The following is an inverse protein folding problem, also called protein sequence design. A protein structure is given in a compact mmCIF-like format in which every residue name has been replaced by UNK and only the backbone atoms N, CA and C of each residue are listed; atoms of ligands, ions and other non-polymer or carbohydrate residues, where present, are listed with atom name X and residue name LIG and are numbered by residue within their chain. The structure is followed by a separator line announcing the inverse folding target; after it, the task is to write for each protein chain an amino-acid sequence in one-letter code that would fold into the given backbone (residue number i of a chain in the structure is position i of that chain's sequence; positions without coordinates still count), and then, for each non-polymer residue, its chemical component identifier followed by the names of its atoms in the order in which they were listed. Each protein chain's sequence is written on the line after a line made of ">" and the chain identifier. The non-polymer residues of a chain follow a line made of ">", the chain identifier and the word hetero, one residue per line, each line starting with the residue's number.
data_IF_606539864884
#
_entry.id   IF_606539864884
#
_cell.length_a   1.000
_cell.length_b   1.000
_cell.length_c   1.000
_cell.angle_alpha   90.00
_cell.angle_beta   90.00
_cell.angle_gamma   90.00
#
_symmetry.space_group_name_H-M   'P 1'
#
loop_
_entity.id
_entity.type
_entity.pdbx_description
1 polymer ?
#
# COMPACT_ATOMS: atom_id res chain seq x y z
N UNK A 1 -24.04 21.72 0.15
CA UNK A 1 -22.58 22.01 0.02
C UNK A 1 -22.25 21.45 -0.80
N UNK A 2 -21.98 21.26 -1.99
CA UNK A 2 -21.50 20.76 -3.66
C UNK A 2 -19.98 20.00 -2.76
N UNK A 3 -19.67 18.93 -2.99
CA UNK A 3 -18.43 18.29 -3.00
C UNK A 3 -17.25 18.30 -4.04
N UNK A 4 -16.93 19.81 -3.70
CA UNK A 4 -15.79 19.62 -4.80
C UNK A 4 -15.00 18.68 -4.88
N UNK A 5 -14.59 17.92 -5.94
CA UNK A 5 -13.49 16.80 -5.40
C UNK A 5 -12.30 17.84 -5.47
N UNK A 6 -11.65 17.71 -3.71
CA UNK A 6 -10.51 17.74 -3.39
C UNK A 6 -8.83 17.69 -4.26
N UNK A 7 -8.84 18.13 -5.42
CA UNK A 7 -7.68 17.99 -6.45
C UNK A 7 -6.72 18.29 -5.64
N UNK A 8 -4.98 17.70 -5.02
CA UNK A 8 -3.88 18.02 -5.09
C UNK A 8 -3.39 18.85 -6.27
N UNK A 9 -3.44 19.93 -6.31
CA UNK A 9 -3.47 20.85 -7.33
C UNK A 9 -1.51 20.69 -7.79
N UNK A 10 -0.70 20.24 -6.46
CA UNK A 10 0.67 20.59 -6.94
C UNK A 10 1.14 19.92 -5.51
N UNK A 11 2.03 19.12 -6.63
CA UNK A 11 3.20 17.88 -6.17
C UNK A 11 4.82 18.55 -6.17
N UNK A 12 5.47 18.09 -5.37
CA UNK A 12 6.66 18.14 -5.48
C UNK A 12 7.68 17.14 -5.25
N UNK A 13 8.87 16.63 -6.09
CA UNK A 13 9.73 15.66 -5.50
C UNK A 13 11.42 16.39 -5.52
N UNK A 14 12.30 16.09 -4.40
CA UNK A 14 13.28 16.75 -3.71
C UNK A 14 14.02 15.48 -4.54
N UNK A 15 14.75 16.01 -5.37
CA UNK A 15 16.02 15.44 -5.91
C UNK A 15 17.37 15.63 -5.92
N UNK A 16 17.07 16.85 -4.69
CA UNK A 16 18.54 17.42 -4.18
C UNK A 16 19.41 15.86 -3.34
N UNK A 17 20.72 16.29 -3.72
CA UNK A 17 21.61 15.36 -2.18
C UNK A 17 22.56 14.51 -3.03
N UNK A 18 23.76 14.32 -2.38
CA UNK A 18 25.40 13.55 -3.38
C UNK A 18 24.50 12.34 -2.77
N UNK A 19 24.26 11.16 -3.92
CA UNK A 19 23.93 10.00 -3.68
C UNK A 19 25.59 8.93 -3.59
N UNK A 20 26.58 9.69 -2.62
CA UNK A 20 27.79 9.34 -2.49
C UNK A 20 27.55 7.61 -2.27
N UNK A 21 26.59 6.94 -1.68
CA UNK A 21 26.43 6.06 -1.07
C UNK A 21 26.01 5.02 -2.17
N UNK A 22 25.55 5.08 -3.42
CA UNK A 22 25.09 4.82 -3.93
C UNK A 22 26.54 4.43 -5.71
N UNK A 23 27.59 4.80 -5.43
CA UNK A 23 29.05 4.65 -6.35
C UNK A 23 28.68 6.01 -7.40
N UNK A 24 27.53 7.20 -6.92
CA UNK A 24 27.80 8.26 -7.54
C UNK A 24 26.61 8.31 -8.60
N UNK A 25 25.97 7.59 -8.83
CA UNK A 25 25.15 7.47 -10.00
C UNK A 25 23.82 7.86 -8.99
N UNK A 26 23.04 9.56 -9.96
CA UNK A 26 21.91 9.96 -8.74
C UNK A 26 20.61 8.95 -8.79
N UNK A 27 20.13 9.17 -7.79
CA UNK A 27 18.98 8.09 -7.28
C UNK A 27 18.05 7.76 -8.54
N UNK A 28 17.46 9.12 -8.79
CA UNK A 28 16.06 9.47 -9.28
C UNK A 28 16.41 8.73 -10.56
N UNK A 29 17.77 8.45 -11.01
CA UNK A 29 18.12 7.61 -12.55
C UNK A 29 17.66 6.09 -12.14
N UNK A 30 18.18 5.69 -10.70
CA UNK A 30 18.26 4.17 -10.57
C UNK A 30 16.27 3.35 -10.94
N UNK A 31 16.75 2.51 -11.93
CA UNK A 31 16.19 1.78 -12.61
C UNK A 31 15.17 0.77 -11.69
N UNK A 32 13.79 0.50 -11.92
CA UNK A 32 13.16 -0.69 -11.37
C UNK A 32 13.77 -2.38 -12.53
N UNK A 33 13.31 -3.47 -11.76
CA UNK A 33 13.39 -4.64 -12.99
C UNK A 33 12.96 -4.48 -14.34
N UNK A 34 11.87 -3.60 -14.31
CA UNK A 34 11.33 -3.37 -15.73
C UNK A 34 11.74 -2.55 -16.45
N UNK A 35 13.04 -1.41 -15.90
CA UNK A 35 13.75 -0.19 -16.56
C UNK A 35 13.21 1.13 -16.48
N UNK A 36 11.98 1.31 -15.56
CA UNK A 36 11.88 2.56 -15.47
C UNK A 36 12.27 3.37 -14.01
N UNK A 37 13.00 4.26 -14.31
CA UNK A 37 13.66 4.95 -13.39
C UNK A 37 12.41 5.34 -11.75
N UNK A 38 13.36 5.86 -10.92
CA UNK A 38 12.28 5.99 -9.78
C UNK A 38 11.20 7.34 -10.14
N UNK A 39 12.24 8.68 -10.42
CA UNK A 39 11.49 9.72 -10.90
C UNK A 39 10.48 9.52 -11.65
N UNK A 40 10.66 8.73 -13.05
CA UNK A 40 9.59 8.36 -13.78
C UNK A 40 8.39 7.52 -13.40
N UNK A 41 8.45 6.98 -11.66
CA UNK A 41 7.60 5.81 -11.35
C UNK A 41 6.81 6.89 -10.56
N UNK A 42 7.62 8.00 -10.15
CA UNK A 42 6.97 9.12 -9.09
C UNK A 42 5.91 10.24 -9.59
N UNK A 43 7.02 10.48 -10.71
CA UNK A 43 5.49 11.67 -11.82
C UNK A 43 4.96 10.76 -12.13
N UNK A 44 4.45 9.38 -12.60
CA UNK A 44 3.47 8.63 -13.03
C UNK A 44 2.37 8.46 -11.61
N UNK A 45 2.96 8.62 -10.11
CA UNK A 45 1.50 8.54 -9.18
C UNK A 45 1.38 9.47 -8.99
N UNK A 46 2.22 10.72 -9.31
CA UNK A 46 1.38 12.24 -9.07
C UNK A 46 0.76 12.71 -9.98
N UNK A 47 0.31 12.11 -11.09
CA UNK A 47 -0.21 12.40 -12.39
C UNK A 47 -1.27 13.50 -12.34
N UNK A 48 -2.15 13.26 -11.28
CA UNK A 48 -3.69 13.94 -11.23
C UNK A 48 -2.84 15.04 -10.38
N UNK A 49 -2.01 15.46 -10.28
CA UNK A 49 -1.31 16.70 -9.53
C UNK A 49 -1.17 18.05 -11.21
N UNK A 50 -1.83 19.35 -10.81
CA UNK A 50 -1.62 19.98 -12.15
C UNK A 50 -0.40 20.91 -12.28
N UNK A 51 0.58 20.92 -11.52
CA UNK A 51 1.89 21.08 -11.43
C UNK A 51 2.70 19.97 -10.41
N UNK A 52 3.95 19.48 -11.22
CA UNK A 52 4.75 18.79 -10.21
C UNK A 52 5.81 19.87 -9.88
N UNK A 53 6.62 20.26 -9.26
CA UNK A 53 8.08 20.78 -8.89
C UNK A 53 8.88 19.75 -8.77
N UNK A 54 10.18 19.77 -9.18
CA UNK A 54 11.73 19.37 -9.19
C UNK A 54 12.59 19.68 -8.81
N UNK A 55 12.85 19.64 -7.69
CA UNK A 55 14.13 20.72 -6.87
C UNK A 55 15.14 19.74 -6.89
N UNK A 56 16.16 20.68 -7.48
CA UNK A 56 17.74 20.27 -7.56
C UNK A 56 18.39 20.67 -7.05
N UNK A 57 19.70 20.49 -6.70
CA UNK A 57 21.02 20.70 -6.32
C UNK A 57 21.74 22.05 -7.02
N UNK A 58 21.95 21.51 -8.36
CA UNK A 58 22.39 22.39 -9.12
C UNK A 58 21.80 22.29 -10.72
N UNK A 59 22.86 23.18 -11.47
CA UNK A 59 21.88 23.22 -12.96
C UNK A 59 22.17 21.38 -13.87
N UNK A 60 23.04 21.08 -13.25
CA UNK A 60 23.42 19.76 -13.51
C UNK A 60 22.63 18.76 -13.60
N UNK A 61 22.25 19.14 -12.28
CA UNK A 61 21.41 17.92 -12.00
C UNK A 61 20.05 18.07 -12.72
N UNK A 62 20.02 19.59 -12.39
CA UNK A 62 18.44 19.95 -13.32
C UNK A 62 18.45 19.60 -14.85
N UNK A 63 19.53 19.62 -15.35
CA UNK A 63 19.92 19.52 -16.82
C UNK A 63 19.66 17.46 -17.03
N UNK A 64 19.63 17.06 -16.25
CA UNK A 64 19.57 15.11 -16.05
C UNK A 64 17.80 15.05 -15.77
N UNK A 65 17.38 15.66 -15.20
CA UNK A 65 16.06 15.57 -14.57
C UNK A 65 15.41 15.71 -15.85
N UNK A 66 15.42 17.64 -16.60
CA UNK A 66 14.41 17.72 -17.84
C UNK A 66 14.41 16.50 -18.39
N UNK A 67 15.88 15.92 -18.95
CA UNK A 67 15.81 14.94 -20.30
C UNK A 67 15.27 13.53 -19.62
N UNK A 68 14.97 13.23 -18.56
CA UNK A 68 13.45 12.25 -18.31
C UNK A 68 12.15 12.55 -18.23
N UNK A 69 12.16 14.35 -18.18
CA UNK A 69 10.73 14.50 -17.98
C UNK A 69 10.48 15.11 -19.06
N UNK A 70 10.70 14.84 -20.61
CA UNK A 70 10.23 15.04 -21.79
C UNK A 70 8.58 15.35 -22.16
N UNK A 71 7.85 14.52 -21.21
CA UNK A 71 6.41 14.25 -21.53
C UNK A 71 5.75 14.82 -20.77
N UNK A 72 6.08 15.65 -19.73
CA UNK A 72 5.26 16.46 -18.67
C UNK A 72 5.57 17.29 -18.51
N UNK A 73 4.51 18.54 -17.80
CA UNK A 73 4.75 20.24 -17.27
C UNK A 73 4.94 19.77 -15.97
N UNK A 74 6.63 19.88 -15.41
CA UNK A 74 7.29 19.55 -14.94
C UNK A 74 8.21 20.86 -14.60
N UNK A 75 8.03 21.24 -13.52
CA UNK A 75 9.15 22.82 -13.18
C UNK A 75 10.08 22.46 -12.03
N UNK A 76 11.18 22.49 -13.44
CA UNK A 76 12.87 22.18 -12.34
C UNK A 76 13.07 23.65 -11.31
N UNK A 77 13.46 23.25 -10.67
CA UNK A 77 14.05 24.20 -9.48
C UNK A 77 15.02 23.84 -8.92
N UNK A 78 16.32 25.24 -9.05
CA UNK A 78 17.72 25.19 -7.97
C UNK A 78 17.34 25.38 -6.90
N UNK A 79 17.85 24.62 -5.85
CA UNK A 79 17.39 24.79 -4.11
C UNK A 79 18.21 26.03 -4.10
N UNK A 80 17.68 26.97 -3.53
CA UNK A 80 17.98 27.95 -2.83
C UNK A 80 19.35 28.38 -1.73
N UNK A 81 19.34 27.43 -1.19
CA UNK A 81 20.27 26.90 0.23
C UNK A 81 20.58 25.28 -0.51
N UNK A 82 21.94 25.47 -0.53
CA UNK A 82 22.33 24.58 -0.72
C UNK A 82 22.89 23.60 0.20
N UNK A 83 23.37 21.91 0.25
CA UNK A 83 23.73 20.92 1.50
C UNK A 83 22.83 21.09 2.60
N UNK A 84 21.61 21.94 2.53
CA UNK A 84 20.55 21.37 3.17
C UNK A 84 20.09 20.32 3.56
N UNK A 85 20.04 19.57 2.67
CA UNK A 85 19.13 18.09 2.51
C UNK A 85 17.97 18.36 2.32
N UNK A 86 17.08 17.30 2.64
CA UNK A 86 15.35 18.07 1.74
C UNK A 86 15.32 18.98 2.26
N UNK A 87 15.12 19.10 3.64
CA UNK A 87 14.92 20.65 4.30
C UNK A 87 14.97 22.07 3.41
N UNK A 88 16.26 22.24 2.34
CA UNK A 88 16.72 22.88 1.34
C UNK A 88 15.53 23.03 0.09
N UNK A 89 15.55 21.91 -0.30
CA UNK A 89 14.46 21.74 -1.68
C UNK A 89 13.73 21.95 -1.00
N UNK A 90 12.75 21.45 0.09
CA UNK A 90 11.36 21.91 0.90
C UNK A 90 11.23 23.29 0.65
N UNK A 91 12.37 24.43 1.24
CA UNK A 91 12.34 25.54 1.39
C UNK A 91 11.87 26.19 0.28
N UNK A 92 12.87 25.71 -0.83
CA UNK A 92 13.08 25.80 -2.37
C UNK A 92 11.16 26.16 -3.15
N UNK A 93 10.78 25.05 -2.65
CA UNK A 93 9.14 24.97 -2.88
C UNK A 93 8.84 25.77 -2.44
N UNK A 94 8.37 26.09 -1.39
CA UNK A 94 7.43 26.49 -0.54
C UNK A 94 7.93 27.82 -0.94
N UNK A 95 8.90 28.37 -1.18
CA UNK A 95 9.44 29.71 -1.16
C UNK A 95 9.00 29.78 -2.79
N UNK A 96 8.79 29.26 -3.66
CA UNK A 96 8.08 29.06 -4.96
C UNK A 96 6.43 29.72 -5.14
N UNK A 97 5.49 29.05 -3.47
CA UNK A 97 4.29 28.93 -3.52
C UNK A 97 4.40 30.37 -2.62
N UNK A 98 5.47 31.06 -2.18
CA UNK A 98 4.82 31.76 -0.98
C UNK A 98 3.81 32.71 -0.15
N UNK A 99 2.61 33.13 -1.84
CA UNK A 99 2.19 33.99 -1.80
C UNK A 99 0.38 33.13 -2.11
N UNK A 100 0.82 31.59 -1.96
CA UNK A 100 -0.33 30.86 -2.25
C UNK A 100 -0.67 30.01 -0.71
N UNK A 101 -1.32 30.00 -0.27
CA UNK A 101 -1.98 29.59 0.89
C UNK A 101 -2.70 28.05 0.66
N UNK A 102 -2.12 27.01 0.43
CA UNK A 102 -2.53 25.52 -0.62
C UNK A 102 -1.35 24.38 0.28
N UNK A 103 -2.26 23.38 -0.10
CA UNK A 103 -1.53 22.00 -0.03
C UNK A 103 -0.40 21.78 -0.54
N UNK A 104 0.94 21.55 -1.01
CA UNK A 104 1.70 21.18 -1.78
C UNK A 104 1.83 19.35 -1.28
N UNK A 105 1.79 18.38 -1.68
CA UNK A 105 2.11 16.97 -1.78
C UNK A 105 3.98 16.65 -1.69
N UNK A 106 4.01 16.62 -1.05
CA UNK A 106 6.01 16.73 -1.00
C UNK A 106 6.48 14.90 -1.29
N UNK A 107 7.42 14.48 -1.83
CA UNK A 107 7.75 13.43 -1.54
C UNK A 107 9.24 13.41 -2.24
N UNK A 108 10.42 12.41 -1.64
CA UNK A 108 12.03 12.55 -2.03
C UNK A 108 11.87 11.42 -3.03
N UNK A 109 13.60 11.45 -3.79
CA UNK A 109 13.53 10.53 -4.72
C UNK A 109 14.16 9.16 -3.85
N UNK A 110 14.12 9.04 -2.89
CA UNK A 110 13.92 7.70 -2.63
C UNK A 110 12.84 6.64 -1.73
N UNK A 111 12.31 7.31 -1.95
CA UNK A 111 10.76 6.59 -1.75
C UNK A 111 10.17 6.31 -3.27
N UNK A 112 10.50 5.04 -3.96
CA UNK A 112 10.54 4.84 -5.22
C UNK A 112 8.70 4.12 -5.35
N UNK A 113 8.24 3.17 -4.30
CA UNK A 113 6.76 3.23 -4.51
C UNK A 113 5.90 3.86 -3.75
N UNK A 114 6.03 5.37 -4.23
CA UNK A 114 4.70 5.87 -4.13
C UNK A 114 3.74 5.35 -5.12
N UNK A 115 2.37 5.89 -4.64
CA UNK A 115 1.18 5.48 -4.99
C UNK A 115 0.19 6.77 -4.85
N UNK A 116 -0.35 6.87 -6.08
CA UNK A 116 -1.98 7.63 -6.16
C UNK A 116 -2.63 7.61 -4.90
N UNK A 117 -2.94 6.53 -4.93
CA UNK A 117 -3.77 5.85 -3.30
C UNK A 117 -3.19 6.96 -2.33
N UNK A 118 -1.69 6.89 -2.04
CA UNK A 118 -1.04 7.60 -0.82
C UNK A 118 -1.43 8.96 -0.74
N UNK A 119 -1.06 9.63 -2.27
CA UNK A 119 -1.09 11.04 -2.63
C UNK A 119 -2.93 11.28 -2.00
N UNK A 120 -4.08 10.47 -2.61
CA UNK A 120 -5.34 10.86 -2.44
C UNK A 120 -5.85 10.61 -1.09
N UNK A 121 -5.65 9.79 -0.10
CA UNK A 121 -5.54 9.69 0.95
C UNK A 121 -5.53 10.50 2.09
N UNK A 122 -4.22 11.65 1.90
CA UNK A 122 -3.64 12.75 2.93
C UNK A 122 -4.80 13.82 2.19
N UNK A 123 -4.62 14.10 0.93
CA UNK A 123 -5.97 15.34 0.22
C UNK A 123 -7.74 14.75 1.14
N UNK A 124 -7.85 13.05 1.11
CA UNK A 124 -9.30 13.50 1.71
C UNK A 124 -9.68 14.14 3.14
N UNK A 125 -8.35 13.85 3.57
CA UNK A 125 -8.42 14.95 5.17
C UNK A 125 -8.11 15.90 5.42
N UNK A 126 -7.52 16.36 4.17
CA UNK A 126 -6.41 17.89 4.17
C UNK A 126 -7.54 19.15 4.73
N UNK A 127 -8.99 18.79 4.11
CA UNK A 127 -9.62 19.96 4.47
C UNK A 127 -9.85 20.14 5.79
N UNK A 128 -10.04 18.97 6.46
CA UNK A 128 -10.32 19.24 8.01
C UNK A 128 -8.92 19.69 8.50
N UNK A 129 -8.03 19.03 8.09
CA UNK A 129 -6.40 19.92 8.25
C UNK A 129 -6.15 21.15 8.58
N UNK A 130 -6.78 21.88 7.56
CA UNK A 130 -6.53 23.50 7.04
C UNK A 130 -7.73 23.83 7.79
N UNK A 131 -8.76 23.51 8.09
CA UNK A 131 -9.09 24.43 9.79
C UNK A 131 -8.69 24.16 10.94
N UNK A 132 -8.72 23.21 11.28
CA UNK A 132 -7.93 23.06 12.45
C UNK A 132 -6.22 23.55 12.54
N UNK A 133 -6.16 24.28 11.38
CA UNK A 133 -5.14 25.23 11.40
C UNK A 133 -3.53 24.43 11.46
N UNK A 134 -3.23 23.00 10.62
CA UNK A 134 -1.99 22.69 10.60
C UNK A 134 -1.56 22.80 9.31
N UNK A 135 -0.20 22.78 9.92
CA UNK A 135 1.15 23.30 8.98
C UNK A 135 1.50 22.28 7.70
N UNK A 136 1.35 20.87 8.50
CA UNK A 136 1.98 20.05 7.58
C UNK A 136 1.28 18.41 8.01
N UNK A 137 1.47 17.84 7.17
CA UNK A 137 0.81 16.38 7.18
C UNK A 137 1.27 15.46 6.83
N UNK A 138 1.90 13.97 7.35
CA UNK A 138 2.57 13.30 7.22
C UNK A 138 2.13 11.97 7.74
N UNK A 139 2.51 10.64 7.18
CA UNK A 139 1.99 9.34 7.65
C UNK A 139 3.36 8.73 8.30
N UNK A 140 2.64 8.25 9.78
CA UNK A 140 3.41 7.02 10.03
C UNK A 140 3.24 5.97 9.98
N UNK A 141 3.75 5.00 9.69
CA UNK A 141 3.52 3.21 9.19
C UNK A 141 3.23 2.38 10.74
N UNK A 142 3.19 1.32 10.10
CA UNK A 142 2.39 0.73 11.56
C UNK A 142 3.62 -0.18 12.44
N UNK A 143 5.04 0.77 12.34
CA UNK A 143 5.70 0.43 13.63
C UNK A 143 5.78 1.58 14.20
N UNK A 144 5.01 2.46 13.98
CA UNK A 144 5.21 3.62 14.58
C UNK A 144 6.35 4.89 14.13
N UNK A 145 6.88 4.50 12.80
CA UNK A 145 7.80 5.41 11.95
C UNK A 145 7.33 6.36 11.46
N UNK A 146 8.10 7.51 11.16
CA UNK A 146 7.10 8.97 10.77
C UNK A 146 8.19 8.97 9.18
N UNK A 147 7.32 9.24 8.33
CA UNK A 147 7.83 9.58 7.25
C UNK A 147 7.57 10.73 6.71
N UNK A 148 8.68 11.94 7.14
CA UNK A 148 8.59 13.12 6.78
C UNK A 148 8.84 13.79 5.06
N UNK A 149 9.39 12.64 4.54
CA UNK A 149 9.29 13.14 2.72
C UNK A 149 8.44 12.87 1.88
N UNK A 150 7.27 12.04 3.05
CA UNK A 150 6.16 11.77 2.38
C UNK A 150 4.69 12.25 2.71
N UNK A 151 4.79 13.49 2.31
CA UNK A 151 3.53 14.26 3.13
C UNK A 151 3.10 15.44 2.35
N UNK A 152 1.99 16.00 3.25
CA UNK A 152 1.14 17.39 2.39
C UNK A 152 2.18 18.97 3.41
N UNK A 153 2.43 19.87 2.71
CA UNK A 153 3.23 20.83 3.54
C UNK A 153 3.15 22.29 2.79
N UNK A 154 2.18 23.40 3.66
CA UNK A 154 1.96 24.77 3.59
C UNK A 154 3.12 25.37 3.56
N UNK A 155 2.94 26.48 2.99
CA UNK A 155 4.01 27.79 2.69
C UNK A 155 4.25 28.46 4.43
N UNK A 156 3.23 28.56 4.95
CA UNK A 156 3.19 28.83 6.40
C UNK A 156 3.82 28.30 7.08
N UNK A 157 4.47 27.64 6.85
CA UNK A 157 6.02 26.69 7.52
C UNK A 157 7.58 27.54 6.78
N UNK A 158 7.24 28.10 6.35
CA UNK A 158 8.40 29.36 5.29
C UNK A 158 9.72 30.04 6.70
N UNK A 159 8.60 30.43 7.76
CA UNK A 159 9.68 31.43 8.60
C UNK A 159 10.10 30.07 9.97
N UNK A 160 9.21 29.01 9.82
CA UNK A 160 10.15 28.26 10.68
C UNK A 160 11.41 27.77 10.54
N UNK A 161 11.56 27.68 8.70
CA UNK A 161 11.90 26.80 7.93
C UNK A 161 13.45 27.75 7.69
N UNK A 162 13.23 29.10 7.90
CA UNK A 162 14.23 30.14 7.66
C UNK A 162 14.93 30.38 8.82
N UNK A 163 14.00 30.29 10.01
CA UNK A 163 15.12 29.88 11.16
C UNK A 163 15.86 28.33 11.31
N UNK A 164 15.22 27.48 11.35
CA UNK A 164 15.71 26.52 11.18
C UNK A 164 17.16 26.37 10.07
N UNK A 165 17.47 26.95 8.91
CA UNK A 165 18.34 27.12 8.35
C UNK A 165 19.42 27.69 8.68
N UNK A 166 18.82 29.22 9.84
CA UNK A 166 20.00 29.83 9.99
C UNK A 166 20.35 29.39 11.12
N UNK A 167 20.35 28.43 12.08
CA UNK A 167 21.11 27.20 13.18
C UNK A 167 21.93 26.58 12.62
N UNK A 168 21.63 26.28 11.26
CA UNK A 168 22.11 25.08 10.31
C UNK A 168 21.22 23.42 11.17
N UNK A 169 20.15 24.14 11.27
CA UNK A 169 19.28 22.47 11.66
C UNK A 169 18.44 22.03 10.58
N UNK A 170 19.06 21.36 9.94
CA UNK A 170 18.50 20.53 8.62
C UNK A 170 17.63 19.36 8.53
N UNK A 171 16.87 18.72 10.05
CA UNK A 171 16.38 17.29 10.29
C UNK A 171 14.65 17.47 10.30
N UNK A 172 14.35 17.01 9.26
CA UNK A 172 13.27 17.25 9.14
C UNK A 172 11.88 17.00 9.92
N UNK A 173 12.48 15.99 10.75
CA UNK A 173 11.91 15.72 12.24
C UNK A 173 11.76 16.87 13.14
N UNK A 174 12.71 17.86 12.93
CA UNK A 174 13.03 18.63 13.67
C UNK A 174 11.98 19.83 13.36
N UNK A 175 11.34 19.87 11.73
CA UNK A 175 10.50 20.54 11.78
C UNK A 175 9.00 20.40 11.85
N UNK A 176 8.94 19.13 11.96
CA UNK A 176 7.64 18.44 12.36
C UNK A 176 7.23 18.41 13.75
N UNK A 177 8.34 18.79 14.81
CA UNK A 177 8.46 18.77 16.01
C UNK A 177 8.08 20.20 16.74
N UNK A 178 8.56 21.20 15.43
CA UNK A 178 8.25 23.04 15.99
C UNK A 178 7.28 23.68 14.94
N UNK A 179 6.56 22.50 14.30
CA UNK A 179 5.16 23.29 13.69
C UNK A 179 3.85 22.41 13.91
N UNK A 180 2.72 22.96 13.30
CA UNK A 180 1.67 21.98 13.82
C UNK A 180 1.34 20.61 12.71
N UNK A 181 1.96 19.77 12.96
CA UNK A 181 1.72 18.78 12.35
C UNK A 181 0.86 17.49 12.64
N UNK A 182 -0.12 17.22 11.85
CA UNK A 182 -0.96 15.81 11.88
C UNK A 182 -0.30 14.37 11.47
N UNK A 183 -0.29 13.85 12.38
CA UNK A 183 0.54 12.55 11.95
C UNK A 183 -0.74 11.27 11.48
N UNK A 184 -0.44 11.01 9.98
CA UNK A 184 -1.81 10.10 9.66
C UNK A 184 -1.24 8.63 9.64
N UNK A 185 -1.92 7.98 10.33
CA UNK A 185 -1.80 6.36 9.89
C UNK A 185 -2.32 5.84 8.80
N UNK A 186 -1.27 5.12 8.39
CA UNK A 186 -0.97 4.43 6.92
C UNK A 186 -1.74 3.49 7.46
N UNK A 187 -2.21 2.58 8.05
CA UNK A 187 -2.81 1.27 8.37
C UNK A 187 -4.51 1.43 8.41
N UNK A 188 -4.39 2.94 9.48
CA UNK A 188 -5.70 3.15 9.05
C UNK A 188 -6.46 3.78 7.36
N UNK A 189 -5.57 4.49 6.63
CA UNK A 189 -5.74 4.42 5.12
C UNK A 189 -5.59 3.36 4.55
N UNK A 190 -5.03 2.96 4.95
CA UNK A 190 -5.18 1.26 3.80
C UNK A 190 -3.81 1.62 2.90
N UNK A 191 -3.04 1.83 3.72
CA UNK A 191 -1.74 2.23 2.64
C UNK A 191 -0.72 1.26 3.29
N UNK A 192 -0.05 0.14 3.11
CA UNK A 192 1.16 -0.59 3.29
C UNK A 192 2.13 -0.27 3.62
N UNK A 193 2.77 -0.98 4.76
CA UNK A 193 4.38 -0.69 5.11
C UNK A 193 5.31 -0.81 3.80
N UNK A 194 5.17 -1.48 2.96
CA UNK A 194 6.20 -1.89 1.45
C UNK A 194 5.78 -0.25 0.77
N UNK A 195 5.23 0.17 0.97
CA UNK A 195 4.94 2.06 0.08
C UNK A 195 6.16 2.58 0.46
N UNK A 196 6.70 2.59 2.28
CA UNK A 196 7.68 3.20 2.96
C UNK A 196 9.38 2.60 2.84
N UNK A 197 8.96 1.73 1.44
CA UNK A 197 10.70 1.40 1.48
C UNK A 197 11.92 2.06 1.28
N UNK A 198 12.44 2.33 1.64
CA UNK A 198 13.84 3.61 1.12
C UNK A 198 14.94 2.95 1.26
N UNK A 199 15.33 3.15 0.16
CA UNK A 199 16.44 3.07 -0.70
C UNK A 199 17.86 3.59 -0.60
N UNK A 200 18.54 3.22 0.58
CA UNK A 200 19.65 3.95 0.67
C UNK A 200 21.48 3.31 0.13
N UNK A 201 21.06 2.06 0.43
CA UNK A 201 22.40 1.08 -0.01
C UNK A 201 21.73 0.70 -0.84
N UNK A 202 22.95 -0.30 -1.82
CA UNK A 202 23.24 -1.29 -2.98
C UNK A 202 22.58 -2.50 -2.76
N UNK A 203 22.72 -2.83 -1.61
CA UNK A 203 22.53 -4.17 -1.37
C UNK A 203 20.75 -3.89 -1.31
N UNK A 204 19.71 -2.92 -0.46
CA UNK A 204 18.67 -2.12 -0.45
C UNK A 204 17.77 -2.44 -1.66
N UNK A 205 18.83 -1.73 -2.92
CA UNK A 205 18.53 -1.10 -4.42
C UNK A 205 18.34 -2.49 -4.89
N UNK A 206 19.39 -3.60 -4.89
CA UNK A 206 19.62 -4.73 -5.71
C UNK A 206 17.91 -5.32 -4.92
N UNK A 207 17.73 -5.77 -3.76
CA UNK A 207 16.66 -6.42 -2.99
C UNK A 207 15.57 -5.77 -3.51
N UNK A 208 15.27 -4.30 -3.53
CA UNK A 208 13.80 -3.48 -4.29
C UNK A 208 13.92 -4.06 -5.98
N UNK A 209 15.12 -4.14 -6.71
CA UNK A 209 15.29 -4.20 -7.89
C UNK A 209 14.33 -5.75 -8.52
N UNK A 210 15.21 -6.57 -7.43
CA UNK A 210 14.38 -7.75 -7.90
C UNK A 210 12.98 -8.20 -6.84
N UNK A 211 12.74 -7.38 -6.29
CA UNK A 211 10.85 -7.22 -5.78
C UNK A 211 10.47 -6.44 -7.11
N UNK A 212 10.81 -5.75 -7.56
CA UNK A 212 10.05 -4.91 -8.91
C UNK A 212 10.28 -5.99 -9.83
N UNK A 213 11.32 -6.79 -10.38
CA UNK A 213 11.29 -7.68 -11.22
C UNK A 213 9.55 -8.88 -10.70
N UNK A 214 9.63 -9.16 -9.69
CA UNK A 214 8.70 -9.53 -9.30
C UNK A 214 8.25 -8.30 -8.97
N UNK A 215 6.65 -8.00 -10.19
CA UNK A 215 5.65 -7.52 -9.89
C UNK A 215 5.08 -7.70 -8.15
N UNK A 216 4.46 -6.67 -7.73
CA UNK A 216 3.67 -7.01 -6.72
C UNK A 216 2.59 -8.14 -7.87
N UNK A 217 2.59 -9.34 -7.54
CA UNK A 217 1.86 -10.47 -8.16
C UNK A 217 0.46 -9.82 -8.09
N UNK A 218 -0.26 -9.41 -9.45
CA UNK A 218 -1.50 -9.17 -9.35
C UNK A 218 -1.92 -10.38 -8.63
N UNK A 219 -2.43 -10.04 -7.40
CA UNK A 219 -3.02 -11.46 -6.27
C UNK A 219 -4.36 -11.38 -6.67
N UNK A 220 -4.68 -12.81 -6.89
CA UNK A 220 -6.06 -13.01 -7.42
C UNK A 220 -6.19 -13.59 -5.91
N UNK A 221 -7.23 -12.74 -5.63
CA UNK A 221 -8.11 -13.00 -4.56
C UNK A 221 -9.70 -13.40 -4.80
N UNK A 222 -10.31 -14.64 -4.61
CA UNK A 222 -11.55 -15.43 -4.55
C UNK A 222 -11.85 -16.21 -3.21
N UNK A 223 -13.33 -15.64 -3.45
CA UNK A 223 -14.14 -15.93 -2.15
C UNK A 223 -14.91 -17.49 -2.37
N UNK A 224 -15.08 -18.07 -1.37
CA UNK A 224 -15.15 -19.53 -1.81
C UNK A 224 -16.26 -19.88 -0.62
N UNK A 225 -17.77 -19.13 -1.56
CA UNK A 225 -18.91 -19.34 -0.35
C UNK A 225 -19.65 -20.98 -0.64
N UNK A 226 -20.51 -20.93 0.28
CA UNK A 226 -21.73 -22.50 0.16
C UNK A 226 -21.88 -22.57 1.42
N UNK A 227 -23.55 -23.11 1.43
CA UNK A 227 -23.18 -23.30 3.58
C UNK A 227 -22.94 -24.53 3.81
N UNK A 228 -23.33 -24.40 4.92
CA UNK A 228 -22.13 -25.60 6.07
C UNK A 228 -22.87 -26.56 5.18
N UNK A 229 -21.28 -27.60 5.30
CA UNK A 229 -21.26 -28.92 4.66
C UNK A 229 -21.35 -28.99 3.25
N UNK A 230 -21.17 -28.07 2.68
CA UNK A 230 -21.31 -28.00 1.08
C UNK A 230 -19.75 -28.27 0.52
N UNK A 231 -19.10 -28.88 1.45
CA UNK A 231 -17.67 -28.94 0.95
C UNK A 231 -16.46 -27.78 0.07
N UNK A 232 -17.14 -26.73 0.83
CA UNK A 232 -16.15 -25.48 0.32
C UNK A 232 -14.31 -25.89 0.85
N UNK A 233 -14.36 -26.20 2.38
CA UNK A 233 -12.38 -27.12 2.15
C UNK A 233 -11.78 -27.93 1.58
N UNK A 234 -12.92 -28.73 1.48
CA UNK A 234 -12.16 -30.20 0.27
C UNK A 234 -11.90 -29.37 -1.08
N UNK A 235 -12.86 -28.37 -1.46
CA UNK A 235 -12.57 -28.16 -2.97
C UNK A 235 -11.59 -27.20 -3.20
N UNK A 236 -11.24 -26.31 -1.55
CA UNK A 236 -10.12 -25.38 -1.20
C UNK A 236 -8.41 -26.33 -1.68
N UNK A 237 -8.73 -28.05 -0.78
CA UNK A 237 -7.74 -28.60 0.06
C UNK A 237 -7.59 -28.85 -1.74
N UNK A 238 -8.12 -29.12 -2.34
CA UNK A 238 -8.31 -29.44 -3.82
C UNK A 238 -7.25 -28.71 -4.66
N UNK A 239 -7.87 -27.42 -5.00
CA UNK A 239 -6.94 -26.33 -5.36
C UNK A 239 -6.29 -25.59 -4.85
N UNK A 240 -5.97 -25.50 -4.07
CA UNK A 240 -4.51 -25.60 -3.10
C UNK A 240 -3.01 -26.66 -3.93
N UNK A 241 -3.57 -27.72 -3.92
CA UNK A 241 -2.88 -28.97 -4.56
C UNK A 241 -2.48 -28.82 -5.63
N UNK A 242 -3.41 -28.12 -6.42
CA UNK A 242 -2.84 -27.79 -8.24
C UNK A 242 -2.43 -26.21 -8.13
N UNK A 243 -2.88 -25.40 -7.53
CA UNK A 243 -2.20 -23.97 -7.36
C UNK A 243 -0.47 -24.10 -7.20
N UNK A 244 -0.17 -25.53 -6.47
CA UNK A 244 1.02 -25.50 -6.16
C UNK A 244 2.01 -26.55 -7.05
N UNK A 245 1.17 -26.86 -7.37
CA UNK A 245 1.96 -27.85 -9.11
C UNK A 245 2.00 -26.80 -10.03
N UNK A 246 1.42 -25.62 -10.21
CA UNK A 246 1.78 -24.39 -11.34
C UNK A 246 3.34 -24.11 -10.69
N UNK A 247 3.10 -24.55 -9.46
CA UNK A 247 4.72 -23.60 -8.80
C UNK A 247 4.38 -21.62 -8.12
N UNK A 248 2.72 -22.03 -7.86
CA UNK A 248 2.52 -20.28 -7.28
C UNK A 248 2.31 -20.64 -5.90
N UNK A 249 2.29 -19.78 -5.50
CA UNK A 249 1.93 -19.63 -3.54
C UNK A 249 0.51 -19.00 -3.31
N UNK A 250 -0.36 -20.05 -2.15
CA UNK A 250 -1.53 -19.21 -2.15
C UNK A 250 -1.73 -19.32 -0.25
N UNK A 251 -2.39 -18.05 0.40
CA UNK A 251 -2.75 -17.99 1.64
C UNK A 251 -4.73 -18.51 1.51
N UNK A 252 -4.44 -18.67 2.27
CA UNK A 252 -6.18 -19.06 3.31
C UNK A 252 -6.22 -18.36 4.58
N UNK A 253 -7.56 -17.28 3.94
CA UNK A 253 -8.51 -16.41 4.75
C UNK A 253 -9.68 -17.11 5.28
N UNK A 254 -9.95 -18.03 6.36
CA UNK A 254 -11.18 -18.65 6.96
C UNK A 254 -12.19 -17.46 7.68
N UNK A 255 -13.13 -16.84 6.99
CA UNK A 255 -14.23 -16.35 7.51
C UNK A 255 -15.25 -17.60 8.61
N UNK A 256 -15.01 -17.54 10.26
CA UNK A 256 -16.12 -18.19 10.84
C UNK A 256 -17.37 -16.96 11.74
N UNK A 257 -18.48 -16.89 10.97
CA UNK A 257 -19.61 -16.35 11.72
C UNK A 257 -20.01 -16.07 13.45
N UNK A 258 -19.09 -16.70 14.02
CA UNK A 258 -19.32 -17.05 15.31
C UNK A 258 -17.65 -17.40 15.83
N UNK A 259 -17.66 -17.02 17.12
CA UNK A 259 -16.37 -17.17 17.78
C UNK A 259 -15.59 -18.22 17.66
N UNK A 260 -14.27 -18.50 17.52
CA UNK A 260 -13.68 -19.35 17.56
C UNK A 260 -12.82 -19.43 18.51
N UNK A 261 -12.19 -20.61 19.14
CA UNK A 261 -11.33 -20.96 19.85
C UNK A 261 -9.79 -20.76 19.19
N UNK A 262 -8.48 -19.90 19.00
CA UNK A 262 -7.56 -19.70 18.23
C UNK A 262 -6.36 -20.74 18.21
N UNK A 263 -6.48 -21.33 20.07
CA UNK A 263 -5.35 -22.03 20.34
C UNK A 263 -5.74 -23.07 21.14
N UNK A 264 -5.04 -24.30 21.48
CA UNK A 264 -4.91 -25.74 21.78
C UNK A 264 -5.22 -25.15 23.21
N UNK A 265 -6.39 -25.96 24.34
CA UNK A 265 -6.18 -26.09 25.44
C UNK A 265 -5.13 -26.99 26.11
N UNK A 266 -4.23 -26.41 26.95
CA UNK A 266 -3.17 -27.27 27.59
C UNK A 266 -1.70 -26.50 27.01
N UNK A 267 -1.56 -26.30 25.75
CA UNK A 267 -0.54 -25.24 25.46
C UNK A 267 0.02 -24.06 26.47
N UNK A 268 0.97 -23.70 26.39
CA UNK A 268 1.44 -22.18 27.18
C UNK A 268 0.69 -21.00 26.97
N UNK A 269 0.95 -20.69 25.25
CA UNK A 269 -0.18 -19.60 24.78
C UNK A 269 -1.29 -19.88 25.21
N UNK A 270 -2.18 -20.80 25.01
CA UNK A 270 -3.67 -21.30 25.82
C UNK A 270 -3.51 -20.55 27.54
N UNK A 271 -2.72 -20.79 28.28
CA UNK A 271 -2.78 -20.52 29.72
C UNK A 271 -2.60 -19.47 29.98
N UNK A 272 -1.37 -18.63 28.92
CA UNK A 272 -1.36 -17.28 28.98
C UNK A 272 -2.85 -16.24 29.26
N UNK A 273 -3.42 -16.90 27.71
CA UNK A 273 -4.78 -16.03 27.03
C UNK A 273 -5.59 -16.11 28.28
N UNK A 274 -5.67 -17.90 29.04
CA UNK A 274 -6.80 -17.73 29.90
C UNK A 274 -6.29 -16.99 31.55
N UNK A 275 -4.98 -16.76 31.38
CA UNK A 275 -4.91 -15.84 32.56
C UNK A 275 -4.86 -13.99 32.44
N UNK A 276 -5.65 -14.16 31.23
CA UNK A 276 -5.39 -12.26 31.04
C UNK A 276 -4.85 -11.68 30.05
N UNK A 277 -4.11 -12.46 29.14
CA UNK A 277 -3.15 -11.59 28.27
C UNK A 277 -4.21 -11.22 27.00
N UNK A 278 -4.03 -10.48 26.74
CA UNK A 278 -4.51 -9.58 25.35
C UNK A 278 -4.16 -9.76 24.45
N UNK A 279 -3.14 -10.30 23.90
CA UNK A 279 -2.86 -11.33 22.97
C UNK A 279 -1.74 -12.23 23.36
N UNK A 280 -1.38 -13.42 22.84
CA UNK A 280 -0.28 -14.31 22.98
C UNK A 280 0.79 -14.91 21.22
N UNK A 281 1.42 -14.87 21.25
CA UNK A 281 1.83 -14.88 19.98
C UNK A 281 3.30 -16.19 20.74
N UNK A 282 3.33 -17.03 19.54
CA UNK A 282 4.56 -18.18 19.52
C UNK A 282 5.13 -18.14 18.12
N UNK A 283 6.75 -18.26 18.31
CA UNK A 283 7.06 -17.95 17.13
C UNK A 283 8.62 -19.27 17.15
N UNK A 284 9.01 -19.18 16.12
CA UNK A 284 10.48 -20.21 15.48
C UNK A 284 11.74 -19.25 14.57
N UNK A 285 11.97 -20.01 14.63
CA UNK A 285 13.18 -19.78 13.00
C UNK A 285 11.61 -19.40 12.02
N UNK A 286 11.30 -20.03 11.49
CA UNK A 286 10.31 -20.23 10.23
C UNK A 286 8.86 -20.25 10.12
N UNK A 287 8.46 -20.34 11.47
CA UNK A 287 6.62 -20.11 11.82
C UNK A 287 6.32 -19.94 12.98
N UNK A 288 5.18 -19.25 12.59
CA UNK A 288 4.67 -18.09 13.94
C UNK A 288 3.19 -18.01 13.96
N UNK A 289 2.44 -18.03 15.31
CA UNK A 289 1.47 -17.97 15.57
C UNK A 289 1.05 -16.68 16.45
N UNK A 290 -0.06 -15.74 16.11
CA UNK A 290 -1.22 -14.94 17.18
C UNK A 290 -2.22 -15.42 16.78
N UNK A 291 -2.41 -14.80 18.23
CA UNK A 291 -4.03 -15.50 19.03
C UNK A 291 -4.26 -13.63 19.48
N UNK A 292 -5.48 -13.04 19.22
CA UNK A 292 -5.60 -11.64 19.97
C UNK A 292 -6.71 -11.62 19.54
N UNK A 293 -7.28 -10.94 20.69
CA UNK A 293 -9.09 -10.65 20.79
C UNK A 293 -9.08 -9.16 20.38
N UNK A 294 -8.99 -9.08 19.13
CA UNK A 294 -9.08 -7.57 18.22
C UNK A 294 -10.50 -7.31 17.18
N UNK A 295 -10.93 -6.57 16.94
CA UNK A 295 -11.53 -6.24 15.60
C UNK A 295 -10.28 -6.37 14.53
N UNK A 296 -10.51 -7.10 13.42
CA UNK A 296 -9.74 -6.94 12.66
C UNK A 296 -10.28 -6.99 11.00
N UNK A 297 -9.52 -6.29 10.36
CA UNK A 297 -10.28 -5.69 8.82
C UNK A 297 -9.75 -6.88 7.57
N UNK A 298 -10.80 -7.61 7.18
CA UNK A 298 -10.20 -8.40 5.95
C UNK A 298 -9.24 -8.02 5.12
N UNK A 299 -9.16 -6.44 4.74
CA UNK A 299 -8.21 -6.24 3.82
C UNK A 299 -6.85 -6.04 4.92
N UNK A 300 -6.70 -5.56 6.08
CA UNK A 300 -5.66 -6.15 6.89
C UNK A 300 -5.37 -7.47 6.82
N UNK A 301 -5.90 -8.61 7.10
CA UNK A 301 -5.69 -10.04 6.91
C UNK A 301 -4.88 -9.93 4.92
N UNK A 302 -5.65 -9.69 4.24
CA UNK A 302 -4.94 -9.35 2.69
C UNK A 302 -3.83 -9.30 2.97
N UNK A 303 -3.65 -7.78 3.39
CA UNK A 303 -2.26 -7.07 3.02
C UNK A 303 -1.53 -7.65 3.77
N UNK A 304 -1.66 -8.79 4.52
CA UNK A 304 -0.72 -9.47 5.56
C UNK A 304 -0.15 -10.73 5.03
N UNK A 305 -0.72 -11.05 3.55
CA UNK A 305 -0.28 -12.34 3.31
C UNK A 305 0.04 -11.49 1.64
N UNK A 306 0.29 -10.50 1.41
CA UNK A 306 1.24 -9.88 -0.02
C UNK A 306 2.21 -10.72 -1.43
N UNK A 307 2.77 -11.22 -0.18
CA UNK A 307 3.72 -12.53 -1.30
C UNK A 307 3.13 -13.55 -1.52
N UNK A 308 1.27 -13.98 -1.34
CA UNK A 308 1.11 -14.93 -1.92
C UNK A 308 0.45 -14.67 -3.48
N UNK A 309 0.76 -15.82 -3.99
CA UNK A 309 0.22 -15.28 -5.81
C UNK A 309 -1.54 -15.21 -5.37
N UNK A 310 -2.30 -16.18 -4.72
CA UNK A 310 -3.80 -16.04 -4.51
C UNK A 310 -3.95 -16.19 -3.37
N UNK A 311 -5.08 -15.52 -2.90
CA UNK A 311 -5.40 -15.33 -1.50
C UNK A 311 -6.86 -16.38 -1.65
N UNK A 312 -7.25 -17.21 -1.24
CA UNK A 312 -8.34 -18.02 -0.99
C UNK A 312 -9.31 -17.38 0.21
N UNK A 313 -10.65 -16.87 0.28
CA UNK A 313 -11.29 -16.37 1.75
C UNK A 313 -12.25 -17.53 1.27
N UNK A 314 -12.42 -18.37 2.23
CA UNK A 314 -13.43 -19.48 2.89
C UNK A 314 -14.71 -18.91 3.77
N UNK A 315 -15.97 -18.23 2.68
CA UNK A 315 -17.34 -17.93 3.70
C UNK A 315 -17.00 -16.14 3.04
N UNK A 316 -17.66 -15.30 3.62
CA UNK A 316 -17.44 -13.80 3.70
C UNK A 316 -19.04 -14.06 2.41
N UNK A 317 -19.61 -14.52 2.63
CA UNK A 317 -20.96 -14.44 1.12
C UNK A 317 -21.39 -13.16 0.51
N UNK A 318 -21.55 -12.33 1.96
CA UNK A 318 -22.24 -10.62 1.76
C UNK A 318 -20.68 -9.34 1.03
N UNK A 319 -19.38 -9.80 1.25
CA UNK A 319 -17.98 -9.49 0.80
C UNK A 319 -18.39 -8.67 -0.76
N UNK A 320 -17.59 -7.60 -1.23
CA UNK A 320 -17.62 -7.03 -2.48
C UNK A 320 -16.85 -8.12 -3.74
N UNK A 321 -15.83 -8.83 -2.96
CA UNK A 321 -14.85 -9.59 -3.59
C UNK A 321 -15.73 -10.69 -4.23
N UNK A 322 -14.70 -10.98 -5.50
CA UNK A 322 -14.76 -11.85 -6.53
C UNK A 322 -14.95 -13.39 -5.74
N UNK A 323 -16.36 -13.60 -6.35
CA UNK A 323 -16.41 -15.33 -5.34
C UNK A 323 -17.20 -16.20 -6.11
N UNK A 324 -16.90 -17.55 -6.31
CA UNK A 324 -17.63 -18.41 -6.52
C UNK A 324 -18.66 -19.34 -5.47
N UNK A 325 -19.75 -20.17 -5.51
CA UNK A 325 -20.26 -20.16 -4.73
C UNK A 325 -20.17 -22.20 -4.83
N UNK A 326 -20.34 -23.23 -3.62
CA UNK A 326 -20.28 -24.44 -4.00
C UNK A 326 -21.93 -24.56 -3.74
N UNK A 327 -22.52 -25.46 -4.58
CA UNK A 327 -23.99 -25.92 -4.35
C UNK A 327 -23.60 -27.31 -4.43
N UNK A 328 -24.00 -28.29 -3.83
CA UNK A 328 -24.42 -29.19 -3.94
C UNK A 328 -25.89 -30.20 -3.93
N UNK A 329 -26.05 -30.95 -5.05
CA UNK A 329 -27.49 -31.69 -5.40
C UNK A 329 -28.04 -32.32 -3.71
N UNK A 330 -27.33 -32.95 -3.08
CA UNK A 330 -27.61 -33.69 -1.69
C UNK A 330 -27.63 -32.81 -0.32
N UNK A 331 -27.34 -31.47 -0.82
CA UNK A 331 -27.91 -30.48 0.56
C UNK A 331 -28.25 -28.94 0.30
N UNK A 332 -27.89 -28.20 -0.47
CA UNK A 332 -28.74 -27.26 -1.18
C UNK A 332 -28.47 -27.06 -2.69
N UNK A 333 -29.81 -26.59 -2.88
CA UNK A 333 -30.16 -26.71 -4.40
C UNK A 333 -29.94 -25.18 -5.23
N UNK A 334 -30.20 -24.31 -4.29
CA UNK A 334 -30.08 -23.00 -4.31
C UNK A 334 -28.63 -22.09 -3.55
N UNK A 335 -28.90 -21.25 -4.14
CA UNK A 335 -27.65 -19.90 -4.38
C UNK A 335 -27.99 -19.37 -2.85
N UNK A 336 -27.23 -19.21 -1.94
CA UNK A 336 -26.85 -18.69 -0.45
C UNK A 336 -26.24 -17.02 -0.55
N UNK A 337 -25.35 -17.10 -1.84
CA UNK A 337 -25.11 -15.79 -1.87
C UNK A 337 -25.78 -14.72 -2.46
N UNK A 338 -25.59 -13.54 -2.31
CA UNK A 338 -25.91 -12.13 -3.27
C UNK A 338 -25.33 -12.00 -4.85
N UNK A 339 -26.55 -12.02 -5.78
CA UNK A 339 -25.75 -12.43 -6.95
C UNK A 339 -24.11 -11.43 -7.31
N UNK A 340 -24.15 -10.45 -6.39
CA UNK A 340 -22.85 -9.70 -7.13
C UNK A 340 -22.01 -9.99 -7.15
N UNK A 341 -20.82 -9.92 -8.01
CA UNK A 341 -19.73 -10.82 -8.05
C UNK A 341 -19.45 -12.06 -8.22
N UNK A 342 -20.30 -12.77 -8.04
CA UNK A 342 -20.30 -13.73 -8.33
C UNK A 342 -20.07 -13.96 -9.83
N UNK A 343 -18.78 -15.12 -9.72
CA UNK A 343 -18.39 -15.38 -10.99
C UNK A 343 -19.28 -17.12 -11.88
N UNK A 344 -19.42 -18.01 -10.49
CA UNK A 344 -19.58 -19.12 -11.17
C UNK A 344 -20.54 -19.89 -9.82
N UNK A 345 -21.07 -20.97 -10.41
CA UNK A 345 -21.43 -21.99 -9.41
C UNK A 345 -20.47 -23.46 -9.49
N UNK A 346 -20.09 -23.79 -8.78
CA UNK A 346 -19.11 -25.20 -8.60
C UNK A 346 -20.22 -26.07 -7.93
N UNK A 347 -20.17 -26.94 -8.94
CA UNK A 347 -21.47 -27.83 -8.46
C UNK A 347 -21.79 -29.15 -9.09
N UNK A 348 -22.50 -30.30 -8.35
CA UNK A 348 -23.25 -31.36 -9.09
C UNK A 348 -24.57 -31.06 -9.82
N UNK A 349 -24.92 -30.29 -9.33
CA UNK A 349 -26.42 -30.35 -9.93
C UNK A 349 -26.76 -30.24 -11.21
N UNK A 350 -27.50 -30.32 -12.19
CA UNK A 350 -28.08 -30.52 -13.25
C UNK A 350 -28.87 -28.97 -13.45
N UNK A 351 -29.67 -28.38 -12.18
CA UNK A 351 -30.23 -27.13 -12.35
C UNK A 351 -29.89 -25.78 -12.79
N UNK A 352 -30.59 -24.79 -13.30
CA UNK A 352 -29.74 -23.75 -13.98
C UNK A 352 -29.93 -22.56 -12.72
N UNK A 353 -28.71 -22.12 -12.64
CA UNK A 353 -29.02 -20.71 -11.69
C UNK A 353 -28.80 -19.23 -12.76
N UNK A 354 -29.64 -19.27 -12.92
CA UNK A 354 -30.24 -17.35 -13.53
C UNK A 354 -29.41 -17.27 -14.49
N UNK A 355 -28.55 -18.30 -15.05
CA UNK A 355 -27.33 -18.10 -16.50
C UNK A 355 -25.91 -17.51 -16.08
N UNK A 356 -26.10 -18.15 -14.81
CA UNK A 356 -24.26 -18.12 -13.79
C UNK A 356 -23.80 -19.27 -14.54
N UNK A 357 -22.20 -19.28 -14.84
CA UNK A 357 -21.49 -20.44 -15.25
C UNK A 357 -21.60 -21.25 -14.19
N UNK A 358 -21.48 -22.48 -14.96
CA UNK A 358 -21.35 -23.77 -13.38
C UNK A 358 -20.24 -24.00 -14.12
N UNK A 359 -19.03 -24.31 -13.04
CA UNK A 359 -18.36 -24.88 -12.85
C UNK A 359 -18.26 -26.76 -11.88
N UNK A 360 -17.64 -27.82 -12.52
CA UNK A 360 -17.61 -29.28 -12.19
C UNK A 360 -17.09 -28.91 -10.61
N UNK A 361 -18.11 -29.63 -9.78
CA UNK A 361 -16.93 -29.89 -8.28
C UNK A 361 -15.81 -30.96 -8.29
N UNK A 362 -16.04 -31.53 -8.90
CA UNK A 362 -14.88 -32.29 -9.15
C UNK A 362 -13.29 -32.04 -9.53
N UNK A 363 -13.83 -30.82 -10.21
CA UNK A 363 -12.86 -30.76 -10.98
C UNK A 363 -12.35 -29.25 -10.74
N UNK A 364 -11.05 -29.28 -10.38
CA UNK A 364 -10.98 -27.09 -10.13
C UNK A 364 -10.14 -26.57 -11.56
N UNK A 365 -10.27 -27.33 -12.49
CA UNK A 365 -9.60 -26.59 -13.92
C UNK A 365 -10.07 -25.43 -14.08
N UNK A 366 -11.00 -24.72 -14.09
CA UNK A 366 -11.62 -23.53 -14.40
C UNK A 366 -11.79 -23.02 -13.57
N UNK A 367 -11.42 -23.08 -12.28
CA UNK A 367 -11.04 -22.02 -11.13
C UNK A 367 -9.80 -21.80 -11.17
N UNK A 368 -8.91 -22.86 -11.59
CA UNK A 368 -7.42 -22.59 -11.65
C UNK A 368 -7.26 -21.94 -12.43
N UNK A 369 -7.39 -21.55 -13.73
CA UNK A 369 -7.43 -20.75 -15.25
C UNK A 369 -7.78 -19.72 -14.64
N UNK A 370 -9.12 -19.76 -14.11
CA UNK A 370 -9.50 -18.39 -13.85
C UNK A 370 -8.49 -17.56 -12.77
N UNK A 371 -7.87 -18.03 -11.84
CA UNK A 371 -6.83 -17.41 -10.81
C UNK A 371 -5.40 -17.73 -11.78
N UNK A 372 -5.44 -18.21 -12.64
CA UNK A 372 -3.94 -17.93 -13.24
C UNK A 372 -3.97 -17.45 -14.66
N UNK A 373 -4.90 -16.93 -14.82
CA UNK A 373 -4.90 -15.99 -16.47
C UNK A 373 -4.76 -14.79 -15.51
N UNK A 374 -3.79 -14.00 -16.42
CA UNK A 374 -3.63 -12.29 -16.29
C UNK A 374 -2.00 -11.93 -16.43
#
# INVERSE_FOLDING_TARGET
>A
MTHQSLKCHKAAILLGGHSLRMGGQPKFLLKDGKGQSYLKKQIKALEKADRIYLSAADEAQLALIQNVCKDKDCYGLIDIVKDCGPLGGLYTVLQQLRDEDEWIFVTACDVPELTESMVGSLIQVSADAYEQGYDCMVYQDSRGRIHPLCGLYRPSLLPVIQQMLRYKDYKMMHLLIRSRCLIVSSAKMGIPDTCFVNINTPEAYERWKNTSLNKPKEQKILCICGVKNSGKTTYIEKLLKEIKSHGKSAAVIKHDGHDFEGDRPGTDTYRYYQAGAVATAIFSKNRYMINADEEIDLQQLINGFSDADVILVEGMKQSELPKIEIVREKISRTLSCCGKNLIAVVTDCEADFDGIEKWPLEDCSRCLNYLLQG
#
